data_IF_929228911663
#
_entry.id   IF_929228911663
#
_cell.length_a   1.000
_cell.length_b   1.000
_cell.length_c   1.000
_cell.angle_alpha   90.00
_cell.angle_beta   90.00
_cell.angle_gamma   90.00
#
_symmetry.space_group_name_H-M   'P 1'
#
loop_
_entity.id
_entity.type
_entity.pdbx_description
1 polymer ?
#
# COMPACT_ATOMS: atom_id res chain seq x y z
N UNK A 1 12.39 -32.75 -30.48
CA UNK A 1 12.50 -31.43 -30.61
C UNK A 1 11.83 -31.02 -29.39
N UNK A 2 12.01 -30.73 -28.21
CA UNK A 2 11.41 -30.43 -26.95
C UNK A 2 11.06 -28.85 -27.17
N UNK A 3 9.94 -28.52 -26.73
CA UNK A 3 9.32 -27.22 -26.73
C UNK A 3 9.78 -26.61 -25.53
N UNK A 4 10.38 -25.67 -25.53
CA UNK A 4 11.37 -24.53 -24.49
C UNK A 4 10.11 -24.06 -23.73
N UNK A 5 10.29 -24.72 -22.64
CA UNK A 5 9.72 -23.85 -21.01
C UNK A 5 9.34 -22.30 -21.26
N UNK A 6 8.21 -22.01 -20.95
CA UNK A 6 7.94 -20.59 -21.15
C UNK A 6 8.64 -19.93 -19.71
N UNK A 7 8.57 -19.05 -20.12
CA UNK A 7 9.20 -18.30 -18.91
C UNK A 7 8.17 -17.01 -17.87
N UNK A 8 7.96 -17.71 -16.83
CA UNK A 8 6.70 -16.81 -15.97
C UNK A 8 7.46 -15.49 -15.30
N UNK A 9 6.83 -14.42 -15.76
CA UNK A 9 6.80 -13.19 -15.36
C UNK A 9 7.40 -12.90 -14.00
N UNK A 10 8.30 -12.71 -13.38
CA UNK A 10 9.18 -12.73 -12.20
C UNK A 10 8.60 -11.21 -12.24
N UNK A 11 7.57 -10.89 -10.89
CA UNK A 11 7.16 -9.90 -10.45
C UNK A 11 8.45 -9.93 -9.57
N UNK A 12 9.32 -8.87 -9.72
CA UNK A 12 10.48 -7.58 -9.46
C UNK A 12 9.81 -7.12 -8.16
N UNK A 13 9.59 -7.97 -6.91
CA UNK A 13 9.31 -7.51 -5.78
C UNK A 13 10.84 -6.56 -5.61
N UNK A 14 11.13 -5.29 -5.82
CA UNK A 14 11.95 -4.24 -5.62
C UNK A 14 11.90 -4.61 -3.93
N UNK A 15 12.70 -5.30 -3.14
CA UNK A 15 12.98 -5.30 -1.92
C UNK A 15 12.79 -3.96 -1.44
N UNK A 16 11.74 -3.31 -0.97
CA UNK A 16 11.59 -2.43 0.20
C UNK A 16 12.39 -2.69 1.29
N UNK A 17 13.35 -2.65 1.76
CA UNK A 17 14.13 -2.95 3.28
C UNK A 17 13.06 -2.37 3.88
N UNK A 18 12.77 -3.31 4.85
CA UNK A 18 12.42 -3.22 6.32
C UNK A 18 13.20 -3.19 7.11
N UNK A 19 13.73 -1.47 6.91
CA UNK A 19 14.66 -0.59 8.30
C UNK A 19 13.58 -0.57 9.01
N UNK A 20 13.18 -1.31 10.08
CA UNK A 20 12.08 -0.93 11.42
C UNK A 20 13.38 0.58 12.00
N UNK A 21 12.11 1.68 11.59
CA UNK A 21 12.40 2.55 12.54
C UNK A 21 11.04 3.03 12.89
N UNK A 22 11.23 2.55 14.52
CA UNK A 22 9.96 2.77 15.37
C UNK A 22 9.61 4.19 15.50
N UNK A 23 9.18 4.68 14.85
CA UNK A 23 8.48 6.07 14.91
C UNK A 23 6.99 5.45 15.86
N UNK A 24 7.12 6.38 16.89
CA UNK A 24 5.25 5.97 17.72
C UNK A 24 4.79 7.57 17.29
N UNK A 25 4.31 7.24 15.85
CA UNK A 25 3.64 8.53 15.74
C UNK A 25 2.24 7.98 15.51
N UNK A 26 1.49 8.84 16.22
CA UNK A 26 0.41 8.64 16.71
C UNK A 26 -0.92 8.36 15.39
N UNK A 27 -1.69 7.06 15.46
CA UNK A 27 -2.37 6.93 14.45
C UNK A 27 -3.26 8.14 14.34
N UNK A 28 -3.28 8.73 13.44
CA UNK A 28 -4.65 9.47 12.97
C UNK A 28 -5.43 8.17 12.82
N UNK A 29 -6.70 8.19 13.70
CA UNK A 29 -7.95 7.11 13.36
C UNK A 29 -9.02 7.73 12.31
N UNK A 30 -8.97 7.78 11.57
CA UNK A 30 -10.19 8.02 10.47
C UNK A 30 -11.03 7.66 10.88
N UNK A 31 -11.94 8.46 12.04
CA UNK A 31 -13.22 7.99 12.72
C UNK A 31 -14.59 7.49 12.04
N UNK A 32 -14.57 6.73 10.96
CA UNK A 32 -15.18 6.21 10.47
C UNK A 32 -15.29 4.60 10.54
N UNK A 33 -16.12 3.86 10.96
CA UNK A 33 -15.83 2.36 11.61
C UNK A 33 -15.78 1.54 10.74
N UNK A 34 -15.07 1.28 9.69
CA UNK A 34 -14.39 0.84 8.89
C UNK A 34 -13.21 0.03 9.49
N UNK A 35 -13.27 -1.51 9.88
CA UNK A 35 -12.34 -1.88 10.53
C UNK A 35 -10.67 -1.85 9.26
N UNK A 36 -9.71 -1.08 8.94
CA UNK A 36 -9.08 -1.10 8.45
C UNK A 36 -7.94 -2.31 8.76
N UNK A 37 -7.94 -3.34 7.71
CA UNK A 37 -7.13 -4.32 7.97
C UNK A 37 -5.83 -3.65 7.91
N UNK A 38 -4.32 -4.85 9.11
CA UNK A 38 -3.47 -4.35 9.56
C UNK A 38 -2.43 -4.20 8.07
N UNK A 39 -2.92 -5.02 7.05
CA UNK A 39 -1.86 -4.76 6.07
C UNK A 39 -2.12 -3.76 5.15
N UNK A 40 -3.38 -3.12 5.14
CA UNK A 40 -3.71 -1.85 4.01
C UNK A 40 -3.18 -1.17 5.02
N UNK A 41 -3.38 -1.03 6.38
CA UNK A 41 -2.35 0.58 7.59
C UNK A 41 -1.12 0.19 7.03
N UNK A 42 -0.31 -0.95 6.77
CA UNK A 42 0.82 -0.88 6.66
C UNK A 42 1.36 -0.22 5.37
N UNK A 43 0.52 -0.41 4.30
CA UNK A 43 0.80 0.09 2.94
C UNK A 43 0.40 1.43 2.72
N UNK A 44 -0.35 1.78 3.50
CA UNK A 44 -0.39 2.86 3.39
C UNK A 44 0.78 3.83 4.00
N UNK A 45 1.33 3.67 5.32
CA UNK A 45 2.06 4.18 5.80
C UNK A 45 3.30 3.94 4.90
N UNK A 46 3.43 2.82 4.58
CA UNK A 46 5.11 2.99 3.95
C UNK A 46 4.96 3.78 2.38
N UNK A 47 3.41 4.04 2.34
CA UNK A 47 3.44 5.11 0.46
C UNK A 47 3.95 6.79 1.03
N UNK A 48 3.22 6.84 2.32
CA UNK A 48 3.61 8.39 3.00
C UNK A 48 5.04 8.35 3.16
N UNK A 49 5.84 7.48 3.78
CA UNK A 49 7.27 7.78 3.86
C UNK A 49 7.73 7.48 2.73
N UNK A 50 7.96 6.95 1.39
CA UNK A 50 8.39 6.28 0.85
C UNK A 50 7.87 8.01 -0.43
N UNK A 51 6.87 8.36 -0.64
CA UNK A 51 6.40 8.87 -1.76
C UNK A 51 5.35 10.40 -1.13
N UNK A 52 5.60 11.25 -1.73
CA UNK A 52 4.66 12.66 -1.76
C UNK A 52 2.95 12.24 -2.44
N UNK A 53 3.10 11.37 -2.97
CA UNK A 53 1.24 10.92 -3.59
C UNK A 53 0.57 10.73 -2.30
N UNK A 54 -1.00 11.18 -3.30
CA UNK A 54 -1.93 10.96 -2.37
C UNK A 54 -2.71 9.34 -2.28
N UNK A 55 -2.94 8.83 -1.17
CA UNK A 55 -3.60 7.07 -1.07
C UNK A 55 -4.55 7.09 -0.36
N UNK A 56 -5.28 6.34 -0.61
CA UNK A 56 -6.62 5.45 -0.07
C UNK A 56 -6.76 4.02 -0.02
N UNK A 57 -6.97 3.51 1.36
CA UNK A 57 -6.74 1.98 0.98
C UNK A 57 -8.47 1.54 0.43
N UNK A 58 -7.67 0.24 -0.16
CA UNK A 58 -8.77 -0.40 -0.56
C UNK A 58 -8.90 -2.16 0.17
N UNK A 59 -10.26 -2.80 -0.15
CA UNK A 59 -10.23 -4.40 0.47
C UNK A 59 -10.30 -4.92 -0.91
N UNK A 60 -8.90 -4.93 -1.76
CA UNK A 60 -8.45 -5.72 -2.60
C UNK A 60 -7.45 -7.18 -1.82
N UNK A 61 -7.91 -8.15 -2.72
CA UNK A 61 -7.54 -9.15 -2.32
C UNK A 61 -6.33 -9.65 -3.52
N UNK A 62 -6.19 -8.74 -3.93
CA UNK A 62 -5.20 -8.49 -5.24
C UNK A 62 -4.21 -7.61 -5.17
N UNK A 63 -3.88 -7.33 -3.87
CA UNK A 63 -2.43 -6.92 -3.52
C UNK A 63 -2.74 -5.16 -3.76
N UNK A 64 -4.10 -4.80 -4.55
CA UNK A 64 -4.10 -3.46 -4.40
C UNK A 64 -4.90 -2.38 -3.36
N UNK A 65 -3.75 -2.85 -1.97
CA UNK A 65 -4.39 -2.47 -0.67
C UNK A 65 -4.37 -1.02 -0.63
N UNK A 66 -3.98 -0.34 -1.35
CA UNK A 66 -3.56 0.95 -1.63
C UNK A 66 -3.78 1.91 -2.75
N UNK A 67 -4.79 2.82 -3.16
CA UNK A 67 -4.61 3.44 -4.44
C UNK A 67 -3.91 4.63 -4.79
N UNK A 68 -3.30 5.40 -5.97
CA UNK A 68 -2.91 6.64 -5.86
C UNK A 68 -4.02 7.23 -6.39
N UNK A 69 -4.66 8.15 -5.91
CA UNK A 69 -5.76 9.26 -6.11
C UNK A 69 -5.31 10.70 -6.27
N UNK A 70 -6.48 11.41 -6.82
CA UNK A 70 -6.14 12.71 -6.48
C UNK A 70 -6.47 13.44 -5.50
N UNK A 71 -6.13 14.71 -5.11
CA UNK A 71 -6.76 15.16 -3.44
C UNK A 71 -8.06 15.40 -3.32
N UNK A 72 -8.57 14.90 -2.36
CA UNK A 72 -9.49 14.69 -2.27
C UNK A 72 -9.94 16.54 -1.19
N UNK A 73 -10.82 17.40 -1.55
CA UNK A 73 -11.18 18.14 -0.40
C UNK A 73 -12.58 18.40 -0.16
N UNK A 74 -13.06 18.54 1.37
CA UNK A 74 -14.49 18.52 1.74
C UNK A 74 -15.14 20.15 1.08
N UNK A 75 -15.95 19.75 0.53
CA UNK A 75 -16.83 20.62 0.15
C UNK A 75 -17.95 21.31 1.21
N UNK A 76 -17.44 22.33 1.95
CA UNK A 76 -18.05 23.25 3.09
C UNK A 76 -19.21 23.69 2.41
#
# INVERSE_FOLDING_TARGET
MLLKQGVAPTLNTLGVSSTGSVSNIAATQSNDGVVMSASARAALHNAHAASFGYFVTQDSSFGNLILPVLPRFDNK
#
